data_IF_364725013520
#
_entry.id   IF_364725013520
#
_cell.length_a   1.000
_cell.length_b   1.000
_cell.length_c   1.000
_cell.angle_alpha   90.00
_cell.angle_beta   90.00
_cell.angle_gamma   90.00
#
_symmetry.space_group_name_H-M   'P 1'
#
loop_
_entity.id
_entity.type
_entity.pdbx_description
1 polymer ?
#
# COMPACT_ATOMS: atom_id res chain seq x y z
N UNK A 1 -8.60 19.86 -6.03
CA UNK A 1 -7.99 20.44 -7.17
C UNK A 1 -6.95 19.39 -7.47
N UNK A 2 -5.97 18.97 -6.57
CA UNK A 2 -4.85 18.05 -6.97
C UNK A 2 -4.80 16.67 -7.55
N UNK A 3 -6.09 16.23 -7.26
CA UNK A 3 -6.55 14.65 -8.00
C UNK A 3 -6.73 15.11 -9.62
N UNK A 4 -7.64 16.25 -10.36
CA UNK A 4 -7.78 16.66 -11.33
C UNK A 4 -6.58 17.21 -11.89
N UNK A 5 -5.83 17.83 -11.49
CA UNK A 5 -4.30 17.63 -11.79
C UNK A 5 -3.08 17.03 -12.13
N UNK A 6 -3.35 15.89 -11.02
CA UNK A 6 -2.43 14.55 -11.71
C UNK A 6 -3.29 13.78 -12.42
N UNK A 7 -4.12 13.49 -12.41
CA UNK A 7 -4.89 12.65 -13.38
C UNK A 7 -5.15 13.43 -14.88
N UNK A 8 -4.69 14.77 -15.15
CA UNK A 8 -5.10 15.62 -16.40
C UNK A 8 -3.53 14.78 -17.04
N UNK A 9 -2.66 15.08 -16.56
CA UNK A 9 -1.19 14.41 -17.36
C UNK A 9 -0.89 13.10 -17.27
N UNK A 10 -1.34 12.41 -16.13
CA UNK A 10 -0.93 11.09 -15.84
C UNK A 10 -1.75 10.05 -16.96
N UNK A 11 -0.69 9.65 -17.47
CA UNK A 11 -1.49 8.43 -18.15
C UNK A 11 -0.55 6.81 -17.98
N UNK A 12 -1.38 6.27 -18.03
CA UNK A 12 -0.36 4.72 -17.13
C UNK A 12 -1.71 3.37 -17.33
N UNK A 13 -1.16 2.42 -18.07
CA UNK A 13 -2.30 1.29 -18.00
C UNK A 13 -2.94 0.89 -16.36
N UNK A 14 -1.52 1.14 -15.59
CA UNK A 14 -2.38 0.65 -13.94
C UNK A 14 -2.85 2.09 -13.43
N UNK A 15 -3.43 3.31 -14.06
CA UNK A 15 -3.92 3.81 -13.40
C UNK A 15 -5.21 4.17 -13.87
N UNK A 16 -6.40 5.12 -13.70
CA UNK A 16 -7.88 5.42 -13.92
C UNK A 16 -7.34 6.72 -15.27
N UNK A 17 -7.85 6.50 -15.95
CA UNK A 17 -8.12 7.29 -17.01
C UNK A 17 -8.56 8.73 -16.67
N UNK A 18 -9.01 9.70 -16.92
CA UNK A 18 -9.31 10.64 -16.65
C UNK A 18 -9.98 11.33 -18.46
N UNK A 19 -11.35 11.27 -18.46
CA UNK A 19 -11.76 11.43 -20.02
C UNK A 19 -12.20 12.81 -19.64
N UNK A 20 -12.78 12.89 -18.91
CA UNK A 20 -13.49 14.61 -18.89
C UNK A 20 -13.60 15.07 -17.33
N UNK A 21 -13.35 16.81 -17.03
CA UNK A 21 -13.06 17.28 -15.96
C UNK A 21 -14.27 18.53 -16.74
N UNK A 22 -15.05 18.94 -15.79
CA UNK A 22 -16.33 20.02 -15.74
C UNK A 22 -17.00 20.46 -14.40
N UNK A 23 -16.73 21.35 -14.04
CA UNK A 23 -17.15 22.40 -13.17
C UNK A 23 -18.33 23.06 -13.10
N UNK A 24 -19.60 23.10 -11.83
CA UNK A 24 -20.93 23.94 -12.28
C UNK A 24 -20.27 24.58 -11.33
N UNK A 25 -21.11 25.52 -10.60
CA UNK A 25 -20.51 26.80 -9.56
C UNK A 25 -20.04 25.74 -8.10
N UNK A 26 -21.05 25.01 -7.97
CA UNK A 26 -20.28 23.92 -6.32
C UNK A 26 -19.80 22.58 -6.63
N UNK A 27 -19.56 22.18 -7.96
CA UNK A 27 -19.32 20.67 -7.70
C UNK A 27 -18.23 20.78 -8.82
N UNK A 28 -17.24 19.98 -8.87
CA UNK A 28 -16.29 19.36 -10.15
C UNK A 28 -16.62 17.67 -10.21
N UNK A 29 -16.84 17.57 -11.57
CA UNK A 29 -17.50 16.81 -12.15
C UNK A 29 -15.78 16.23 -12.28
N UNK A 30 -15.37 14.81 -12.60
CA UNK A 30 -14.40 14.09 -13.13
C UNK A 30 -14.78 12.47 -13.76
N UNK A 31 -14.64 12.40 -14.94
CA UNK A 31 -15.23 11.01 -15.50
C UNK A 31 -14.09 10.73 -15.95
N UNK A 32 -14.29 9.25 -15.54
CA UNK A 32 -13.20 8.56 -15.21
C UNK A 32 -13.78 7.29 -16.10
N UNK A 33 -12.59 6.30 -15.91
CA UNK A 33 -12.35 5.11 -17.07
C UNK A 33 -13.73 4.06 -16.04
N UNK A 34 -14.55 3.59 -16.53
CA UNK A 34 -15.38 2.39 -15.71
C UNK A 34 -14.84 1.28 -15.34
N UNK A 35 -14.35 0.79 -14.10
CA UNK A 35 -14.02 -0.56 -13.82
C UNK A 35 -15.08 -0.97 -13.41
N UNK A 36 -15.65 -2.17 -13.91
CA UNK A 36 -16.97 -2.94 -14.11
C UNK A 36 -16.25 -3.92 -12.68
N UNK A 37 -15.32 -4.32 -11.97
CA UNK A 37 -14.53 -5.10 -11.83
C UNK A 37 -14.73 -4.61 -9.74
N UNK A 38 -15.40 -3.37 -9.80
CA UNK A 38 -15.10 -2.71 -8.45
C UNK A 38 -14.01 -2.87 -7.92
N UNK A 39 -14.22 -2.21 -6.51
CA UNK A 39 -12.73 -2.30 -5.64
C UNK A 39 -12.11 -3.47 -5.42
N UNK A 40 -10.93 -3.27 -4.79
CA UNK A 40 -10.46 -4.77 -4.47
C UNK A 40 -10.43 -4.80 -3.04
N UNK A 41 -11.24 -4.07 -1.90
CA UNK A 41 -12.14 -3.99 -1.13
C UNK A 41 -12.49 -4.92 -0.72
N UNK A 42 -14.20 -4.81 -1.93
CA UNK A 42 -14.84 -5.65 -2.21
C UNK A 42 -14.35 -7.28 -2.66
N UNK A 43 -13.27 -7.19 -3.50
CA UNK A 43 -12.77 -8.86 -3.86
C UNK A 43 -12.14 -8.97 -2.39
N UNK A 44 -11.60 -8.99 -1.59
CA UNK A 44 -11.02 -9.00 -0.66
C UNK A 44 -12.20 -9.29 0.75
N UNK A 45 -12.95 -8.95 0.80
CA UNK A 45 -14.34 -8.85 1.32
C UNK A 45 -15.01 -10.27 1.30
N UNK A 46 -15.05 -10.72 0.12
CA UNK A 46 -15.66 -11.44 -0.18
C UNK A 46 -14.70 -13.05 -0.02
N UNK A 47 -13.29 -12.79 -0.87
CA UNK A 47 -12.47 -13.64 -0.56
C UNK A 47 -11.82 -13.99 -0.03
N UNK A 48 -11.69 -13.09 1.18
CA UNK A 48 -10.96 -12.99 2.55
C UNK A 48 -9.57 -12.93 2.39
N UNK A 49 -8.74 -13.49 1.28
CA UNK A 49 -7.50 -13.31 0.97
C UNK A 49 -7.12 -14.03 -0.77
N UNK A 50 -5.67 -13.61 -1.16
CA UNK A 50 -5.51 -13.67 -2.72
C UNK A 50 -4.22 -15.16 -2.69
N UNK A 51 -4.22 -15.86 -4.03
CA UNK A 51 -3.83 -16.76 -4.06
C UNK A 51 -2.56 -15.54 -4.29
N UNK A 52 -1.35 -15.95 -4.31
CA UNK A 52 -0.35 -16.10 -4.38
C UNK A 52 0.63 -15.75 -5.79
N UNK A 53 0.16 -15.78 -6.45
CA UNK A 53 0.11 -15.60 -8.00
C UNK A 53 -0.63 -14.16 -8.59
N UNK A 54 -1.66 -14.24 -8.16
CA UNK A 54 -3.00 -12.71 -8.14
C UNK A 54 -2.38 -12.03 -7.49
N UNK A 55 -1.89 -11.89 -5.92
CA UNK A 55 -1.29 -11.15 -5.29
C UNK A 55 -0.22 -10.67 -6.14
N UNK A 56 0.40 -11.14 -6.55
CA UNK A 56 1.89 -11.06 -7.38
C UNK A 56 1.80 -10.39 -8.81
N UNK A 57 0.59 -10.70 -9.31
CA UNK A 57 -0.05 -9.91 -10.40
C UNK A 57 -0.02 -8.49 -10.41
N UNK A 58 -1.22 -8.25 -9.00
CA UNK A 58 -2.08 -7.06 -8.43
C UNK A 58 -0.81 -6.16 -8.14
N UNK A 59 0.06 -6.56 -7.32
CA UNK A 59 1.54 -6.34 -6.87
C UNK A 59 2.53 -5.44 -7.57
N UNK A 60 3.04 -5.92 -9.04
CA UNK A 60 3.31 -5.52 -10.28
C UNK A 60 2.82 -4.63 -10.85
N UNK A 61 1.41 -4.54 -11.21
CA UNK A 61 0.62 -3.32 -11.97
C UNK A 61 0.69 -2.20 -11.02
N UNK A 62 0.14 -2.27 -9.59
CA UNK A 62 0.75 -1.32 -8.86
C UNK A 62 1.67 -0.85 -8.47
N UNK A 63 2.76 -1.52 -8.73
CA UNK A 63 4.54 -1.24 -8.49
C UNK A 63 4.22 -0.28 -9.43
N UNK A 64 4.11 -0.52 -10.91
CA UNK A 64 4.86 -0.10 -12.37
C UNK A 64 3.73 1.18 -11.96
N UNK A 65 2.43 1.72 -11.62
CA UNK A 65 1.88 2.85 -11.69
C UNK A 65 2.49 3.85 -10.53
N UNK A 66 3.34 3.08 -9.25
CA UNK A 66 3.73 4.13 -8.69
C UNK A 66 5.12 4.59 -8.96
N UNK A 67 5.76 3.97 -9.90
CA UNK A 67 6.83 3.92 -9.93
C UNK A 67 6.43 5.50 -11.54
N UNK A 68 5.65 5.22 -12.00
CA UNK A 68 5.29 6.83 -12.90
C UNK A 68 4.89 7.53 -12.32
N UNK A 69 4.30 7.73 -11.59
CA UNK A 69 3.42 8.87 -10.56
C UNK A 69 5.06 9.30 -9.74
N UNK A 70 6.01 8.65 -9.73
CA UNK A 70 7.49 9.01 -8.55
C UNK A 70 8.06 9.71 -9.72
N UNK A 71 8.18 9.05 -11.04
CA UNK A 71 8.87 10.11 -12.08
C UNK A 71 8.38 11.63 -11.88
N UNK A 72 7.36 11.36 -12.21
CA UNK A 72 6.67 12.71 -12.02
C UNK A 72 6.49 13.73 -10.83
N UNK A 73 7.19 13.32 -10.00
CA UNK A 73 7.36 13.93 -8.49
C UNK A 73 5.71 13.60 -7.86
N UNK A 74 4.89 12.78 -7.97
CA UNK A 74 4.05 13.07 -7.02
C UNK A 74 4.18 11.64 -6.26
N UNK A 75 3.63 11.92 -5.20
CA UNK A 75 3.48 10.76 -4.54
C UNK A 75 1.84 10.65 -4.08
N UNK A 76 1.66 9.12 -3.70
CA UNK A 76 0.11 8.73 -4.20
C UNK A 76 -0.48 8.85 -2.45
N UNK A 77 0.07 8.27 -1.64
CA UNK A 77 -0.31 8.48 -0.11
C UNK A 77 -1.25 7.58 0.52
N UNK A 78 -2.17 7.39 -0.06
CA UNK A 78 -3.61 6.50 0.08
C UNK A 78 -3.89 4.95 -0.46
N UNK A 79 -2.81 4.39 -0.85
CA UNK A 79 -2.64 3.05 -1.41
C UNK A 79 -3.67 2.36 0.40
N UNK A 80 -4.59 1.69 -0.70
CA UNK A 80 -5.52 0.93 0.16
C UNK A 80 -6.72 -0.18 -0.44
N UNK A 81 -7.05 -0.69 -0.60
CA UNK A 81 -7.86 -1.91 -1.02
C UNK A 81 -8.99 -1.24 -1.89
N UNK A 82 -9.73 -0.33 -1.34
CA UNK A 82 -10.90 0.64 -1.49
C UNK A 82 -10.27 1.63 -3.12
N UNK A 83 -8.57 2.07 -3.02
CA UNK A 83 -8.19 2.65 -3.83
C UNK A 83 -7.83 2.05 -5.08
N UNK A 84 -7.54 0.97 -4.91
CA UNK A 84 -7.59 0.04 -6.16
C UNK A 84 -8.85 -0.63 -7.05
N UNK A 85 -8.81 -0.54 -8.34
CA UNK A 85 -10.26 -0.62 -9.08
C UNK A 85 -9.72 -2.29 -9.99
N UNK A 86 -10.55 -2.68 -10.35
CA UNK A 86 -10.60 -4.05 -11.43
C UNK A 86 -11.43 -3.38 -12.61
N UNK A 87 -10.36 -3.59 -13.59
CA UNK A 87 -10.73 -3.12 -14.89
C UNK A 87 -11.79 -4.82 -15.22
N UNK A 88 -12.39 -4.53 -16.89
CA UNK A 88 -13.26 -5.87 -17.35
C UNK A 88 -12.13 -6.82 -17.65
N UNK A 89 -10.67 -6.83 -17.69
CA UNK A 89 -10.08 -7.94 -18.12
C UNK A 89 -9.36 -8.66 -16.61
N UNK A 90 -9.64 -8.40 -15.34
CA UNK A 90 -8.92 -8.16 -14.14
C UNK A 90 -7.80 -7.80 -13.50
N UNK A 91 -7.37 -6.79 -14.71
CA UNK A 91 -6.24 -6.09 -13.97
C UNK A 91 -6.65 -5.08 -12.88
N UNK A 92 -5.46 -4.29 -12.01
CA UNK A 92 -5.72 -3.61 -11.21
C UNK A 92 -5.04 -1.99 -11.67
N UNK A 93 -6.22 -0.90 -11.15
CA UNK A 93 -5.99 0.70 -11.57
C UNK A 93 -5.99 0.90 -10.69
N UNK A 94 -4.86 2.08 -10.34
CA UNK A 94 -4.77 3.44 -9.22
C UNK A 94 -6.31 4.22 -8.86
N UNK A 95 -6.88 4.44 -8.43
CA UNK A 95 -7.83 5.50 -8.59
C UNK A 95 -7.88 6.49 -7.04
N UNK A 96 -8.64 7.24 -6.98
CA UNK A 96 -9.00 8.38 -5.92
C UNK A 96 -7.21 9.27 -5.55
N UNK A 97 -7.04 9.99 -6.67
CA UNK A 97 -5.71 11.06 -6.42
C UNK A 97 -5.55 12.05 -5.20
N UNK A 98 -7.09 12.08 -4.50
CA UNK A 98 -7.49 13.23 -3.44
C UNK A 98 -6.38 13.40 -2.62
N UNK A 99 -6.02 12.67 -2.16
CA UNK A 99 -4.79 12.73 -1.14
C UNK A 99 -2.94 12.85 -1.52
N UNK A 100 -3.09 12.63 -3.07
CA UNK A 100 -1.74 12.82 -3.56
C UNK A 100 -1.58 13.99 -3.35
N UNK A 101 0.03 13.97 -3.52
CA UNK A 101 1.23 15.47 -3.79
C UNK A 101 2.13 15.18 -4.42
N UNK A 102 1.76 16.73 -5.08
CA UNK A 102 3.04 17.12 -6.37
C UNK A 102 4.03 17.53 -6.08
N UNK A 103 5.15 17.85 -6.52
CA UNK A 103 6.36 18.52 -6.52
C UNK A 103 7.06 17.63 -5.01
N UNK A 104 7.08 16.64 -5.24
CA UNK A 104 7.98 16.00 -3.90
C UNK A 104 9.59 15.23 -4.32
N UNK A 105 10.28 16.00 -4.44
CA UNK A 105 11.29 15.76 -4.41
C UNK A 105 12.61 14.61 -3.91
N UNK A 106 11.98 14.99 -2.16
CA UNK A 106 13.01 14.17 -1.03
C UNK A 106 11.68 13.61 -0.50
N UNK A 107 12.74 13.29 0.36
CA UNK A 107 12.05 11.97 1.36
C UNK A 107 11.28 13.03 2.90
N UNK A 108 10.86 14.55 2.60
CA UNK A 108 10.26 15.25 3.60
C UNK A 108 9.67 16.00 3.22
N UNK A 109 9.69 16.02 1.46
CA UNK A 109 8.67 17.23 0.99
C UNK A 109 7.03 17.20 1.86
N UNK A 110 6.56 16.00 2.36
CA UNK A 110 5.39 16.20 2.95
C UNK A 110 4.90 16.38 4.06
N UNK A 111 4.07 16.61 4.67
CA UNK A 111 3.83 16.77 6.27
C UNK A 111 2.77 16.62 6.90
N UNK A 112 1.75 16.85 5.83
CA UNK A 112 0.30 16.18 6.13
C UNK A 112 0.04 14.72 6.85
N UNK A 113 -0.72 15.23 7.83
CA UNK A 113 -1.34 13.38 8.14
C UNK A 113 -2.79 13.13 7.32
N UNK A 114 -2.75 12.17 6.69
CA UNK A 114 -3.85 11.73 5.58
C UNK A 114 -3.43 10.43 5.79
N UNK A 115 -4.78 10.04 4.87
CA UNK A 115 -4.77 8.02 4.89
C UNK A 115 -5.48 7.55 5.89
N UNK A 116 -5.90 6.41 5.71
CA UNK A 116 -6.66 5.61 6.55
C UNK A 116 -6.01 4.70 7.93
N UNK A 117 -6.42 4.81 8.76
CA UNK A 117 -5.46 4.23 9.90
C UNK A 117 -4.47 3.06 10.18
N UNK A 118 -5.37 2.46 9.52
CA UNK A 118 -4.57 0.63 9.23
C UNK A 118 -3.39 0.94 9.05
N UNK A 119 -3.01 2.02 7.34
CA UNK A 119 -2.21 1.89 6.55
C UNK A 119 -1.10 3.43 6.40
N UNK A 120 -0.91 3.55 8.08
CA UNK A 120 0.05 4.97 8.04
C UNK A 120 1.21 4.51 8.05
N UNK A 121 1.59 5.05 7.59
CA UNK A 121 3.45 4.93 7.84
C UNK A 121 3.82 5.15 8.84
N UNK A 122 5.19 4.67 9.59
CA UNK A 122 5.55 5.02 10.92
C UNK A 122 5.79 6.59 10.81
N UNK A 123 6.64 7.06 10.02
CA UNK A 123 7.07 8.50 9.68
C UNK A 123 5.73 9.84 9.53
N UNK A 124 5.16 8.58 8.54
CA UNK A 124 3.70 9.92 8.77
C UNK A 124 3.09 9.82 10.37
N UNK A 125 3.05 8.93 11.12
CA UNK A 125 2.75 8.48 12.94
C UNK A 125 3.80 9.55 13.68
N UNK A 126 4.64 10.29 13.03
CA UNK A 126 5.90 10.54 14.15
C UNK A 126 6.03 11.98 13.38
N UNK A 127 5.44 12.39 12.38
CA UNK A 127 5.04 13.38 11.39
C UNK A 127 6.11 14.59 11.33
N UNK A 128 7.44 13.50 11.15
CA UNK A 128 8.47 13.86 10.52
C UNK A 128 9.00 14.30 9.44
N UNK A 129 7.79 14.25 8.91
CA UNK A 129 7.92 14.69 6.98
C UNK A 129 8.05 13.30 6.41
N UNK A 130 7.94 12.97 5.01
CA UNK A 130 7.49 12.11 4.26
C UNK A 130 7.51 12.23 3.00
N UNK A 131 7.93 11.21 1.95
CA UNK A 131 7.92 11.42 0.79
C UNK A 131 8.05 9.88 -0.26
N UNK A 132 8.62 9.59 -1.32
CA UNK A 132 8.00 8.50 -2.06
C UNK A 132 8.60 7.36 -1.06
N UNK A 133 8.76 6.94 -0.17
CA UNK A 133 8.94 5.94 0.62
C UNK A 133 7.87 5.44 0.98
N UNK A 134 6.74 6.22 1.53
CA UNK A 134 5.80 6.17 2.48
C UNK A 134 4.93 5.17 1.08
N UNK A 135 4.80 5.11 -0.06
CA UNK A 135 4.27 4.05 -1.23
C UNK A 135 4.33 3.17 -1.11
N UNK A 136 6.01 3.17 -0.84
CA UNK A 136 6.44 1.74 -0.82
C UNK A 136 6.09 1.01 0.55
N UNK A 137 5.87 1.30 1.36
CA UNK A 137 5.66 1.46 2.24
C UNK A 137 4.08 0.67 2.62
N UNK A 138 3.27 1.70 1.93
CA UNK A 138 2.01 0.92 1.79
C UNK A 138 1.66 -0.35 1.03
N UNK A 139 2.61 -0.27 -0.17
CA UNK A 139 2.41 -1.53 -0.98
C UNK A 139 3.02 -2.49 -0.38
N UNK A 140 3.79 -2.41 0.26
CA UNK A 140 3.79 -3.51 1.42
C UNK A 140 2.69 -4.84 2.16
N UNK A 141 2.29 -3.13 2.93
CA UNK A 141 1.03 -3.31 3.71
C UNK A 141 -0.36 -3.65 2.58
N UNK A 142 -0.45 -3.26 2.06
CA UNK A 142 -1.44 -3.92 0.69
C UNK A 142 -0.92 -5.49 0.57
N UNK A 143 0.08 -5.87 0.21
CA UNK A 143 0.55 -6.95 -0.64
C UNK A 143 0.44 -7.81 0.71
N UNK A 144 0.59 -7.45 2.32
CA UNK A 144 0.00 -8.34 2.98
C UNK A 144 -1.34 -8.63 3.50
N UNK A 145 -2.19 -7.97 3.24
CA UNK A 145 -3.84 -7.49 3.41
C UNK A 145 -3.91 -8.81 2.16
N UNK A 146 -3.38 -9.03 0.75
CA UNK A 146 -3.97 -9.57 -0.02
C UNK A 146 -3.72 -10.74 0.07
N UNK A 147 -2.10 -11.37 0.95
CA UNK A 147 -2.23 -12.65 1.61
C UNK A 147 -2.63 -13.05 2.26
N UNK A 148 -3.16 -12.21 3.41
CA UNK A 148 -3.29 -12.43 5.27
C UNK A 148 -4.81 -12.40 5.13
N UNK A 149 -5.58 -11.39 4.16
CA UNK A 149 -6.64 -10.84 4.64
C UNK A 149 -6.97 -9.97 5.24
N UNK A 150 -5.98 -9.30 6.19
CA UNK A 150 -5.98 -8.05 7.26
C UNK A 150 -4.98 -7.24 6.96
N UNK A 151 -5.10 -6.12 7.34
CA UNK A 151 -3.33 -5.40 7.23
C UNK A 151 -2.67 -5.91 8.39
N UNK A 152 -1.22 -5.99 8.39
CA UNK A 152 -0.75 -6.09 9.38
C UNK A 152 -0.59 -5.12 10.56
N UNK A 153 -0.25 -5.26 11.44
CA UNK A 153 -0.74 -4.58 12.98
C UNK A 153 -2.12 -4.59 13.41
N UNK A 154 -3.31 -5.30 12.68
CA UNK A 154 -4.48 -4.74 13.50
C UNK A 154 -4.86 -4.97 14.32
N UNK A 155 -5.43 -4.18 15.03
CA UNK A 155 -6.35 -4.52 15.89
C UNK A 155 -7.44 -3.20 16.05
N UNK A 156 -8.49 -3.53 17.19
CA UNK A 156 -9.71 -2.44 17.12
C UNK A 156 -9.27 -1.56 18.01
N UNK A 157 -8.09 -0.87 18.99
CA UNK A 157 -7.42 -0.45 19.81
C UNK A 157 -6.81 0.57 18.79
N UNK A 158 -7.13 1.91 18.57
CA UNK A 158 -6.07 2.55 18.16
C UNK A 158 -4.82 3.08 18.48
N UNK A 159 -4.68 3.11 20.00
CA UNK A 159 -3.29 3.61 20.07
C UNK A 159 -2.42 2.43 20.40
N UNK A 160 -2.64 0.90 20.69
CA UNK A 160 -1.75 -0.24 20.36
C UNK A 160 -1.54 -0.17 19.00
N UNK A 161 -2.61 -0.04 17.98
CA UNK A 161 -2.54 -0.27 16.70
C UNK A 161 -1.32 0.95 16.28
N UNK A 162 -1.21 2.15 16.47
CA UNK A 162 0.28 3.02 16.67
C UNK A 162 1.23 2.93 17.01
N UNK A 163 1.30 2.01 18.03
CA UNK A 163 2.32 1.19 19.03
C UNK A 163 2.97 0.11 18.42
N UNK A 164 2.14 -0.74 17.58
CA UNK A 164 2.28 -1.98 16.39
C UNK A 164 2.86 -1.42 15.36
N UNK A 165 2.39 -0.69 14.56
CA UNK A 165 3.06 0.21 13.44
C UNK A 165 4.08 0.75 13.82
N UNK A 166 4.62 1.46 14.88
CA UNK A 166 6.11 2.39 15.12
C UNK A 166 6.72 1.02 15.25
N UNK A 167 6.70 -0.05 16.44
CA UNK A 167 7.55 -0.96 17.38
C UNK A 167 7.57 -2.20 17.20
N UNK A 168 5.91 -2.78 16.49
CA UNK A 168 5.82 -4.04 16.36
C UNK A 168 6.26 -4.52 15.56
N UNK A 169 6.43 -6.16 15.79
CA UNK A 169 7.41 -7.06 14.66
C UNK A 169 5.97 -7.37 13.80
N UNK A 170 6.60 -7.34 12.53
CA UNK A 170 5.68 -7.94 11.30
C UNK A 170 5.51 -9.65 11.49
N UNK A 171 4.42 -10.28 11.72
CA UNK A 171 3.99 -11.35 12.33
C UNK A 171 3.28 -12.18 10.12
N UNK A 172 4.63 -12.84 10.45
CA UNK A 172 4.28 -13.60 8.73
C UNK A 172 4.01 -14.77 9.34
N UNK A 173 2.84 -15.04 8.19
CA UNK A 173 2.34 -16.82 8.85
C UNK A 173 2.96 -17.39 7.80
N UNK A 174 3.13 -18.86 8.43
CA UNK A 174 4.18 -19.77 8.31
C UNK A 174 3.83 -20.49 6.86
N UNK A 175 2.31 -20.29 6.34
CA UNK A 175 1.63 -20.78 5.53
C UNK A 175 1.90 -20.30 3.98
N UNK A 176 3.02 -19.19 4.28
CA UNK A 176 3.34 -18.59 2.92
C UNK A 176 4.36 -18.92 2.09
N UNK A 177 4.51 -18.93 0.81
CA UNK A 177 5.76 -19.19 0.46
C UNK A 177 7.00 -18.66 0.88
N UNK A 178 8.53 -19.18 0.73
CA UNK A 178 9.58 -18.69 1.00
C UNK A 178 9.67 -17.34 0.12
N UNK A 179 9.40 -17.33 -1.08
CA UNK A 179 9.75 -15.76 -1.73
C UNK A 179 8.65 -14.94 -1.47
N UNK A 180 7.20 -15.06 -1.17
CA UNK A 180 6.56 -14.62 -0.47
C UNK A 180 6.92 -13.71 0.62
N UNK A 181 7.40 -15.02 1.62
CA UNK A 181 8.26 -14.09 3.07
C UNK A 181 9.20 -13.17 2.92
N UNK A 182 10.08 -13.37 2.20
CA UNK A 182 11.20 -12.31 1.98
C UNK A 182 10.99 -11.36 0.93
N UNK A 183 9.72 -11.20 0.34
CA UNK A 183 9.38 -10.12 -0.46
C UNK A 183 8.83 -9.10 0.66
N UNK A 184 8.17 -9.77 1.72
CA UNK A 184 7.43 -9.14 2.71
C UNK A 184 8.26 -8.38 3.83
N UNK A 185 9.14 -9.01 3.91
CA UNK A 185 10.20 -8.79 4.90
C UNK A 185 11.45 -7.71 4.27
N UNK A 186 11.68 -7.97 2.91
CA UNK A 186 12.41 -6.87 1.96
C UNK A 186 11.91 -5.56 2.17
N UNK A 187 10.38 -5.77 1.54
CA UNK A 187 9.66 -4.48 2.01
C UNK A 187 9.67 -3.40 3.41
N UNK A 188 9.21 -4.89 4.33
CA UNK A 188 9.45 -3.89 5.43
C UNK A 188 10.63 -3.76 6.31
N UNK A 189 12.04 -3.99 5.71
CA UNK A 189 13.41 -4.19 6.08
C UNK A 189 13.75 -2.21 5.06
N UNK A 190 13.19 -2.18 3.98
CA UNK A 190 13.62 -0.55 3.56
C UNK A 190 13.15 0.26 3.77
N UNK A 191 11.86 0.29 4.76
CA UNK A 191 11.24 1.49 5.43
C UNK A 191 11.06 1.59 6.63
N UNK A 192 11.23 0.48 7.45
CA UNK A 192 11.78 0.65 8.63
C UNK A 192 12.57 0.46 9.15
N UNK A 193 13.28 1.97 9.74
CA UNK A 193 15.03 1.72 10.01
C UNK A 193 15.18 1.06 11.70
N UNK A 194 14.53 -0.02 11.14
CA UNK A 194 14.27 -1.10 12.49
C UNK A 194 14.78 -2.45 12.21
N UNK A 195 16.28 -2.25 13.05
CA UNK A 195 16.45 -3.44 12.43
C UNK A 195 16.46 -4.74 13.95
N UNK A 196 15.30 -4.37 14.35
CA UNK A 196 14.92 -5.41 15.03
C UNK A 196 13.95 -6.50 14.36
N UNK A 197 14.12 -7.01 13.17
CA UNK A 197 12.88 -7.68 12.91
C UNK A 197 14.23 -8.80 12.45
N UNK A 198 15.28 -8.88 11.87
CA UNK A 198 16.16 -9.76 11.24
C UNK A 198 16.89 -10.53 12.72
N UNK A 199 17.36 -9.66 13.67
CA UNK A 199 17.71 -10.48 15.00
C UNK A 199 16.66 -11.78 15.73
N UNK A 200 15.27 -11.19 16.03
CA UNK A 200 14.02 -12.10 15.85
C UNK A 200 14.29 -13.02 14.98
N UNK A 201 14.06 -12.96 13.93
CA UNK A 201 13.89 -14.49 13.34
C UNK A 201 15.10 -15.15 13.21
N UNK A 202 16.18 -15.26 13.36
CA UNK A 202 16.95 -16.05 13.88
C UNK A 202 16.84 -17.06 14.92
N UNK A 203 16.27 -16.00 15.59
CA UNK A 203 16.07 -16.97 17.41
C UNK A 203 15.33 -17.45 17.33
N UNK A 204 14.05 -17.41 16.40
CA UNK A 204 12.95 -18.50 16.07
C UNK A 204 13.65 -20.06 15.37
N UNK A 205 14.26 -19.68 14.08
CA UNK A 205 14.74 -20.83 13.81
C UNK A 205 15.85 -21.45 14.66
N UNK A 206 16.63 -20.86 15.24
CA UNK A 206 17.66 -21.69 16.61
C UNK A 206 16.74 -22.45 16.98
N UNK A 207 15.66 -22.06 17.93
CA UNK A 207 14.72 -22.29 18.81
C UNK A 207 13.76 -23.83 17.97
N UNK A 208 13.36 -23.77 17.13
CA UNK A 208 13.17 -24.80 16.30
C UNK A 208 13.50 -26.00 16.10
N UNK A 209 15.30 -25.73 15.70
CA UNK A 209 15.86 -26.75 15.28
C UNK A 209 16.33 -27.40 16.46
N UNK A 210 16.08 -26.74 17.76
CA UNK A 210 16.73 -27.61 18.92
C UNK A 210 15.17 -28.46 19.86
N UNK A 211 13.88 -28.01 18.94
CA UNK A 211 13.29 -29.31 19.53
C UNK A 211 12.86 -30.60 18.39
N UNK A 212 13.83 -30.66 17.54
CA UNK A 212 13.77 -31.53 16.48
C UNK A 212 15.38 -32.86 16.74
N UNK A 213 15.66 -32.08 17.80
CA UNK A 213 16.48 -33.31 18.24
C UNK A 213 16.82 -33.41 19.43
N UNK A 214 15.38 -34.03 20.18
CA UNK A 214 15.31 -34.87 21.30
C UNK A 214 14.58 -36.10 21.42
#
# INVERSE_FOLDING_TARGET
MTERNVLSYTRHPFIVGLNFAFQTRDKLFLILDYCPGGDLGKVLSREKRLTEDRAKMYLCEILLALEDLHKKDVIFRDLKPDNVVLDADGHVLLTDFGLSKEGVLDNQGARSFCGSVAYLAPEMLRRTGHGKSVDWYLLGVLLYEMLVGIPPYFTNNREKLFQNIQRGPLLIPSQLSREAKNLLIGVSLLLSSNLLIASKQESYETIGSRHQRR
#
